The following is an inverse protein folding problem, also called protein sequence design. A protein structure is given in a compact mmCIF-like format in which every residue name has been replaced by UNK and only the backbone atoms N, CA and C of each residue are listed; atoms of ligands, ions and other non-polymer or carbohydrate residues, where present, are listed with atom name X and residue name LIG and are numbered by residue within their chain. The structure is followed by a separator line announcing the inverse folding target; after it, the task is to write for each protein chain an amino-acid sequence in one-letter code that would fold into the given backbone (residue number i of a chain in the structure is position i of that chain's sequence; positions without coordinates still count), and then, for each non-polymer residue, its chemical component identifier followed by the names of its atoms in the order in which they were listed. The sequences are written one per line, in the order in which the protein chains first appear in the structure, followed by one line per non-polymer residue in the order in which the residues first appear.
data_IF_412621908047
#
_entry.id   IF_412621908047
#
_cell.length_a   1.000
_cell.length_b   1.000
_cell.length_c   1.000
_cell.angle_alpha   90.00
_cell.angle_beta   90.00
_cell.angle_gamma   90.00
#
_symmetry.space_group_name_H-M   'P 1'
#
loop_
_entity.id
_entity.type
_entity.pdbx_description
1 polymer ?
#
# COMPACT_ATOMS: atom_id res chain seq x y z
N UNK A 1 -10.29 10.68 -30.73
CA UNK A 1 -8.52 10.70 -29.91
C UNK A 1 -7.85 9.00 -30.04
N UNK A 2 -8.89 8.24 -30.10
CA UNK A 2 -8.45 6.81 -30.11
C UNK A 2 -7.50 6.31 -31.44
N UNK A 3 -8.21 6.49 -32.22
CA UNK A 3 -7.46 6.68 -33.76
C UNK A 3 -5.99 7.58 -34.21
N UNK A 4 -5.69 8.23 -33.27
CA UNK A 4 -4.14 8.48 -33.37
C UNK A 4 -3.33 8.25 -32.39
N UNK A 5 -3.37 7.67 -31.58
CA UNK A 5 -2.66 6.27 -30.48
C UNK A 5 -1.42 5.88 -31.38
N UNK A 6 -2.37 5.01 -32.54
CA UNK A 6 -1.18 3.64 -32.98
C UNK A 6 -0.45 4.53 -33.95
N UNK A 7 -0.41 5.37 -34.66
CA UNK A 7 0.51 6.38 -35.30
C UNK A 7 1.35 6.81 -34.55
N UNK A 8 0.93 7.41 -33.57
CA UNK A 8 2.08 7.85 -32.29
C UNK A 8 2.70 7.10 -32.12
N UNK A 9 2.45 5.72 -31.51
CA UNK A 9 3.31 4.56 -31.00
C UNK A 9 4.08 3.62 -32.63
N UNK A 10 3.81 4.37 -33.37
CA UNK A 10 4.64 3.67 -34.83
C UNK A 10 5.53 4.82 -34.92
N UNK A 11 5.35 6.02 -34.70
CA UNK A 11 6.00 7.00 -34.92
C UNK A 11 7.28 7.26 -33.93
N UNK A 12 6.73 6.51 -32.34
CA UNK A 12 7.73 6.84 -31.34
C UNK A 12 8.69 5.69 -31.74
N UNK A 13 8.28 4.13 -32.05
CA UNK A 13 8.78 3.75 -32.22
C UNK A 13 9.66 3.36 -33.28
N UNK A 14 9.32 4.38 -34.43
CA UNK A 14 10.01 4.88 -35.53
C UNK A 14 11.15 5.87 -35.01
N UNK A 15 11.30 6.67 -34.74
CA UNK A 15 11.96 7.45 -33.22
C UNK A 15 13.15 6.86 -32.79
N UNK A 16 12.71 5.79 -32.00
CA UNK A 16 12.91 4.63 -31.06
C UNK A 16 14.51 4.11 -32.13
N UNK A 17 13.58 3.29 -33.14
CA UNK A 17 14.71 2.79 -33.96
C UNK A 17 15.53 3.42 -34.57
N UNK A 18 15.13 4.88 -35.09
CA UNK A 18 16.49 5.37 -35.40
C UNK A 18 17.48 6.09 -34.79
N UNK A 19 17.10 6.59 -33.33
CA UNK A 19 18.19 6.84 -32.33
C UNK A 19 19.06 5.13 -32.32
N UNK A 20 18.20 3.77 -31.93
CA UNK A 20 19.05 2.94 -32.20
C UNK A 20 19.97 2.38 -33.45
N UNK A 21 19.33 2.57 -34.44
CA UNK A 21 20.28 2.44 -35.82
C UNK A 21 21.36 3.36 -36.07
N UNK A 22 21.29 4.29 -35.65
CA UNK A 22 22.06 6.16 -36.52
C UNK A 22 22.88 6.31 -34.70
N UNK A 23 23.03 5.87 -33.32
CA UNK A 23 23.56 5.82 -32.64
C UNK A 23 24.27 4.80 -31.93
N UNK A 24 24.04 3.61 -32.50
CA UNK A 24 25.16 2.35 -32.37
C UNK A 24 26.43 2.86 -32.09
N UNK A 25 26.87 3.38 -33.20
CA UNK A 25 28.29 3.83 -33.54
C UNK A 25 28.79 4.53 -32.47
N UNK A 26 28.34 4.50 -31.11
CA UNK A 26 29.02 5.13 -30.06
C UNK A 26 28.52 4.24 -28.71
N UNK A 27 28.15 3.43 -29.07
CA UNK A 27 27.26 2.67 -28.26
C UNK A 27 28.35 1.90 -27.19
N UNK A 28 29.41 2.45 -26.36
CA UNK A 28 30.76 1.80 -26.34
C UNK A 28 30.64 0.68 -24.69
N UNK A 29 30.52 -0.38 -25.12
CA UNK A 29 30.40 -1.37 -23.29
C UNK A 29 32.01 -1.38 -22.66
N UNK A 30 32.00 -0.97 -21.82
CA UNK A 30 32.99 -1.34 -21.10
C UNK A 30 32.87 -2.48 -20.27
N UNK A 31 34.20 -3.24 -20.49
CA UNK A 31 34.41 -4.49 -19.59
C UNK A 31 35.58 -4.04 -19.24
N UNK A 32 36.40 -4.55 -17.98
CA UNK A 32 37.54 -4.38 -17.02
C UNK A 32 38.43 -3.11 -17.59
N UNK A 33 37.68 -2.03 -18.04
CA UNK A 33 38.20 -0.75 -18.66
C UNK A 33 38.49 -0.14 -19.76
N UNK A 34 38.85 -1.85 -20.35
CA UNK A 34 38.56 -1.89 -21.87
C UNK A 34 37.56 -1.56 -22.57
N UNK A 35 37.60 -0.60 -24.03
CA UNK A 35 36.33 -0.51 -24.47
C UNK A 35 36.02 -1.35 -25.56
N UNK A 36 35.03 -2.07 -25.21
CA UNK A 36 34.51 -2.63 -26.48
C UNK A 36 33.74 -1.91 -27.75
N UNK A 37 34.73 -1.46 -28.59
CA UNK A 37 33.89 -0.78 -29.83
C UNK A 37 33.52 -1.58 -30.84
N UNK A 38 32.77 -1.37 -30.99
CA UNK A 38 31.77 -1.75 -32.45
C UNK A 38 30.78 -2.66 -32.57
N UNK A 39 30.11 -3.05 -33.89
CA UNK A 39 29.49 -3.61 -33.64
C UNK A 39 28.67 -5.34 -32.50
N UNK A 40 30.26 -5.94 -32.07
CA UNK A 40 29.61 -7.15 -30.81
C UNK A 40 29.39 -6.10 -29.31
N UNK A 41 30.04 -5.06 -29.43
CA UNK A 41 30.13 -4.40 -28.37
C UNK A 41 28.57 -4.05 -28.37
N UNK A 42 28.67 -3.39 -29.45
CA UNK A 42 26.57 -2.73 -29.47
C UNK A 42 25.91 -4.09 -29.19
N UNK A 43 26.14 -5.14 -29.75
CA UNK A 43 25.23 -6.38 -29.40
C UNK A 43 24.97 -6.83 -27.86
N UNK A 44 26.36 -7.25 -27.47
CA UNK A 44 26.44 -7.42 -25.41
C UNK A 44 26.11 -6.10 -24.78
N UNK A 45 26.12 -5.10 -25.32
CA UNK A 45 25.67 -3.96 -25.10
C UNK A 45 24.07 -3.83 -24.55
N UNK A 46 23.66 -4.35 -25.81
CA UNK A 46 21.70 -4.31 -25.51
C UNK A 46 21.22 -5.61 -25.13
N UNK A 47 21.87 -6.67 -25.10
CA UNK A 47 21.93 -8.00 -24.50
C UNK A 47 22.00 -7.47 -23.10
N UNK A 48 23.15 -7.42 -22.79
CA UNK A 48 23.27 -7.03 -21.27
C UNK A 48 22.37 -5.71 -20.22
N UNK A 49 22.50 -4.46 -21.02
CA UNK A 49 21.61 -3.97 -20.97
C UNK A 49 19.77 -3.70 -20.30
N UNK A 50 19.79 -4.93 -22.14
CA UNK A 50 17.85 -5.34 -22.26
C UNK A 50 17.96 -6.34 -20.85
N UNK A 51 19.02 -7.46 -20.77
CA UNK A 51 18.44 -8.15 -19.98
C UNK A 51 18.80 -7.75 -18.76
N UNK A 52 19.43 -7.34 -18.38
CA UNK A 52 19.53 -6.65 -17.06
C UNK A 52 18.41 -6.12 -16.38
N UNK A 53 17.81 -5.35 -17.30
CA UNK A 53 16.88 -4.24 -16.99
C UNK A 53 15.45 -5.35 -16.75
N UNK A 54 15.23 -6.40 -17.89
CA UNK A 54 14.30 -6.99 -17.44
C UNK A 54 14.65 -8.07 -15.88
N UNK A 55 15.97 -8.43 -15.52
CA UNK A 55 15.77 -9.39 -14.51
C UNK A 55 15.54 -8.31 -13.25
N UNK A 56 16.14 -7.10 -13.64
CA UNK A 56 16.10 -5.71 -12.54
C UNK A 56 14.68 -5.66 -11.98
N UNK A 57 13.59 -5.86 -13.09
CA UNK A 57 12.03 -5.40 -12.89
C UNK A 57 11.73 -6.36 -12.78
N UNK A 58 12.06 -7.62 -12.73
CA UNK A 58 11.57 -9.16 -12.11
C UNK A 58 11.41 -9.22 -10.63
N UNK A 59 13.30 -8.83 -10.67
CA UNK A 59 13.74 -8.88 -9.05
C UNK A 59 12.76 -7.93 -8.21
N UNK A 60 12.76 -6.12 -8.67
CA UNK A 60 11.81 -5.21 -7.31
C UNK A 60 10.50 -5.59 -7.67
N UNK A 61 9.98 -6.07 -8.74
CA UNK A 61 8.07 -6.81 -8.54
C UNK A 61 8.39 -7.90 -7.85
N UNK A 62 9.41 -8.75 -7.39
CA UNK A 62 9.26 -9.88 -6.37
C UNK A 62 9.55 -9.44 -4.99
N UNK A 63 10.83 -8.58 -4.86
CA UNK A 63 10.97 -7.46 -3.84
C UNK A 63 9.32 -6.62 -3.05
N UNK A 64 9.04 -6.10 -4.14
CA UNK A 64 7.44 -4.89 -3.55
C UNK A 64 6.78 -6.09 -3.36
N UNK A 65 6.57 -6.86 -3.75
CA UNK A 65 5.69 -8.09 -3.36
C UNK A 65 5.71 -8.69 -2.15
N UNK A 66 7.30 -8.70 -1.29
CA UNK A 66 8.12 -9.13 -0.08
C UNK A 66 7.39 -7.89 0.49
N UNK A 67 7.37 -6.75 0.56
CA UNK A 67 7.70 -5.67 1.09
C UNK A 67 6.54 -5.36 1.20
N UNK A 68 5.10 -5.31 0.58
CA UNK A 68 3.79 -5.02 0.74
C UNK A 68 2.97 -6.30 1.65
N UNK A 69 3.78 -7.34 1.50
CA UNK A 69 3.50 -8.47 2.62
C UNK A 69 3.57 -8.24 4.29
N UNK A 70 4.91 -8.09 3.98
CA UNK A 70 5.78 -7.35 5.52
C UNK A 70 4.59 -6.20 6.23
N UNK A 71 4.85 -5.33 5.17
CA UNK A 71 3.97 -4.15 5.80
C UNK A 71 2.59 -4.32 6.13
N UNK A 72 2.14 -5.19 5.42
CA UNK A 72 0.44 -5.54 5.83
C UNK A 72 0.23 -6.84 7.31
N UNK A 73 1.59 -7.12 7.31
CA UNK A 73 1.94 -7.79 8.92
C UNK A 73 2.64 -6.99 9.79
N UNK A 74 2.97 -5.89 9.61
CA UNK A 74 3.52 -5.07 10.76
C UNK A 74 1.62 -4.07 10.70
N UNK A 75 1.30 -3.87 10.31
CA UNK A 75 -0.05 -2.99 9.90
C UNK A 75 -1.02 -3.83 11.04
N UNK A 76 -1.31 -5.37 10.84
CA UNK A 76 -1.94 -6.29 12.22
C UNK A 76 -1.04 -6.08 12.91
N UNK A 77 0.12 -6.25 13.52
CA UNK A 77 0.69 -6.27 14.41
C UNK A 77 0.58 -4.96 15.41
N UNK A 78 0.40 -3.55 14.82
CA UNK A 78 0.22 -2.59 15.73
C UNK A 78 -1.44 -2.43 15.99
N UNK A 79 -1.91 -2.76 15.34
CA UNK A 79 -3.75 -2.99 15.66
C UNK A 79 -3.70 -3.66 16.92
N UNK A 80 -3.15 -4.70 16.59
CA UNK A 80 -3.28 -6.13 17.85
C UNK A 80 -2.51 -5.51 19.15
N UNK A 81 -1.50 -4.59 19.21
CA UNK A 81 -1.02 -4.18 20.09
C UNK A 81 -1.76 -2.84 20.51
N UNK A 82 -2.58 -2.13 19.98
CA UNK A 82 -3.13 -1.17 20.46
C UNK A 82 -4.47 -1.74 20.91
N UNK A 83 -5.09 -2.63 20.43
CA UNK A 83 -6.30 -3.10 21.14
C UNK A 83 -5.98 -3.89 22.42
N UNK A 84 -4.83 -4.26 22.35
CA UNK A 84 -4.33 -5.46 23.78
C UNK A 84 -3.97 -4.00 25.21
N UNK A 85 -3.33 -2.68 24.36
CA UNK A 85 -3.19 -1.61 25.01
C UNK A 85 -4.65 -1.08 25.54
N UNK A 86 -5.44 -0.78 24.61
CA UNK A 86 -7.01 -0.28 25.00
C UNK A 86 -7.39 -0.69 25.92
N UNK A 87 -7.45 -2.41 25.90
CA UNK A 87 -8.18 -3.30 26.84
C UNK A 87 -7.83 -3.20 28.18
N UNK A 88 -6.13 -2.88 28.32
CA UNK A 88 -5.49 -2.95 29.30
C UNK A 88 -5.81 -1.43 30.39
N UNK A 89 -5.94 -1.02 29.72
CA UNK A 89 -6.68 0.93 29.93
C UNK A 89 -8.31 0.87 30.48
N UNK A 90 -9.19 0.24 29.64
CA UNK A 90 -10.62 -0.28 30.13
C UNK A 90 -10.30 -0.61 31.21
N UNK A 91 -9.33 -2.26 31.45
CA UNK A 91 -9.44 -2.69 32.59
C UNK A 91 -9.05 -2.10 33.88
N UNK A 92 -7.92 -0.80 33.52
CA UNK A 92 -7.67 -0.23 35.05
C UNK A 92 -8.46 1.01 35.46
N UNK A 93 -9.39 1.20 34.25
CA UNK A 93 -9.94 2.35 34.77
C UNK A 93 -11.42 1.44 35.21
N UNK A 94 -11.90 0.09 34.34
CA UNK A 94 -13.18 -0.03 35.10
C UNK A 94 -12.92 -0.04 37.19
N UNK A 95 -12.34 -0.70 37.79
CA UNK A 95 -12.67 -0.21 38.97
C UNK A 95 -12.67 0.87 39.80
N UNK A 96 -12.96 1.79 38.84
CA UNK A 96 -12.64 3.43 39.48
C UNK A 96 -13.95 3.94 38.67
N UNK A 97 -14.64 3.22 37.58
CA UNK A 97 -15.47 3.49 37.08
C UNK A 97 -17.29 2.80 37.21
N UNK A 98 -16.95 1.57 38.21
CA UNK A 98 -17.95 0.56 38.39
C UNK A 98 -18.34 1.56 40.03
N UNK A 99 -17.65 1.86 40.80
CA UNK A 99 -18.37 2.43 41.88
C UNK A 99 -19.39 3.65 41.34
N UNK A 100 -19.05 4.70 40.21
CA UNK A 100 -19.48 5.71 40.15
C UNK A 100 -20.55 5.17 39.26
N UNK A 101 -20.75 4.39 38.40
CA UNK A 101 -21.79 4.12 37.40
C UNK A 101 -22.81 2.94 38.19
N UNK A 102 -22.55 2.56 39.29
CA UNK A 102 -23.51 1.84 40.10
C UNK A 102 -24.48 2.87 40.90
N UNK A 103 -24.42 4.20 41.39
CA UNK A 103 -25.63 5.54 41.92
C UNK A 103 -26.21 5.53 40.60
N UNK A 104 -25.13 6.07 39.36
CA UNK A 104 -25.90 6.29 38.00
C UNK A 104 -27.08 5.67 37.75
N UNK A 105 -26.62 4.36 37.45
CA UNK A 105 -27.41 3.15 36.91
C UNK A 105 -28.70 2.76 38.07
N UNK A 106 -28.85 3.27 39.20
CA UNK A 106 -29.75 2.73 39.96
C UNK A 106 -31.00 4.17 40.04
N UNK A 107 -30.36 5.60 40.07
CA UNK A 107 -31.01 6.83 39.30
C UNK A 107 -31.67 6.50 37.80
N UNK A 108 -30.87 5.81 37.23
CA UNK A 108 -31.47 5.78 35.58
C UNK A 108 -32.74 4.67 35.70
N UNK A 109 -32.55 3.11 36.37
CA UNK A 109 -33.66 2.17 37.06
C UNK A 109 -34.86 3.13 37.77
N UNK A 110 -34.62 3.64 38.38
CA UNK A 110 -35.53 4.49 39.03
C UNK A 110 -36.43 5.09 37.92
N UNK A 111 -36.08 6.36 37.23
CA UNK A 111 -36.10 7.00 36.30
C UNK A 111 -37.19 6.55 35.01
N UNK A 112 -36.47 5.56 34.96
CA UNK A 112 -37.20 4.61 33.47
C UNK A 112 -37.96 4.07 34.26
N UNK A 113 -38.16 3.17 34.99
CA UNK A 113 -39.13 2.42 36.26
C UNK A 113 -40.46 3.30 36.09
N UNK A 114 -40.56 4.58 36.66
CA UNK A 114 -41.45 6.12 37.03
C UNK A 114 -42.32 6.52 35.25
N UNK A 115 -41.01 6.80 34.41
CA UNK A 115 -41.45 7.15 33.31
C UNK A 115 -42.60 6.02 32.40
N UNK A 116 -42.18 4.78 32.59
CA UNK A 116 -42.88 3.64 32.05
C UNK A 116 -44.28 3.57 33.05
N UNK A 117 -44.31 3.77 34.06
CA UNK A 117 -45.77 3.85 35.31
C UNK A 117 -46.49 5.00 34.77
N UNK A 118 -45.66 6.10 34.20
CA UNK A 118 -46.69 7.28 33.81
C UNK A 118 -47.19 7.07 32.51
N UNK A 119 -47.00 6.47 31.56
CA UNK A 119 -47.62 6.23 30.37
C UNK A 119 -48.50 5.35 30.77
N UNK A 120 -48.37 4.29 31.58
CA UNK A 120 -49.55 2.92 31.64
C UNK A 120 -50.30 4.38 32.23
N UNK A 121 -50.28 5.56 33.48
CA UNK A 121 -50.85 6.12 34.02
C UNK A 121 -51.57 7.50 33.45
N UNK A 122 -51.37 7.51 31.92
CA UNK A 122 -52.30 8.33 31.51
C UNK A 122 -53.50 7.78 30.81
N UNK A 123 -54.51 8.20 31.55
CA UNK A 123 -55.90 7.44 31.35
C UNK A 123 -55.94 8.41 30.04
N UNK A 124 -56.65 7.96 28.72
CA UNK A 124 -57.32 8.02 27.53
C UNK A 124 -58.19 9.74 28.43
N UNK A 125 -58.13 10.97 27.87
CA UNK A 125 -59.06 11.97 28.27
C UNK A 125 -59.44 12.10 26.88
#
# INVERSE_FOLDING_TARGET
MKKIAPYLILFLCALLLWDVLFTFGDASFHIDGEEFDGPLGAMFGILLAGGGTLIGLLVTLVVGVVLAVVFAGVGVVIIGALAIAGVAVLCAIVPFLLPLLLPLAVIWYLVSRSRRNRVVHKPAV
#
